data_IF_239452810811
#
_entry.id   IF_239452810811
#
_cell.length_a   1.000
_cell.length_b   1.000
_cell.length_c   1.000
_cell.angle_alpha   90.00
_cell.angle_beta   90.00
_cell.angle_gamma   90.00
#
_symmetry.space_group_name_H-M   'P 1'
#
loop_
_entity.id
_entity.type
_entity.pdbx_description
1 polymer ?
#
# COMPACT_ATOMS: atom_id res chain seq x y z
N UNK A 1 17.13 18.85 -69.23
CA UNK A 1 17.98 19.61 -69.17
C UNK A 1 17.05 20.49 -68.37
N UNK A 2 17.10 21.14 -67.64
CA UNK A 2 15.81 22.05 -66.70
C UNK A 2 16.87 23.06 -66.28
N UNK A 3 16.68 24.37 -66.86
CA UNK A 3 17.43 25.65 -67.26
C UNK A 3 16.94 26.47 -66.01
N UNK A 4 17.65 26.17 -64.69
CA UNK A 4 17.73 27.37 -63.94
C UNK A 4 17.97 28.16 -64.17
N UNK A 5 17.00 29.08 -64.47
CA UNK A 5 16.81 30.87 -64.74
C UNK A 5 16.54 32.12 -63.74
N UNK A 6 15.67 31.17 -62.53
CA UNK A 6 15.12 31.53 -61.91
C UNK A 6 15.67 32.12 -60.18
N UNK A 7 16.69 30.88 -59.55
CA UNK A 7 17.48 31.18 -58.85
C UNK A 7 18.67 32.23 -58.98
N UNK A 8 19.14 32.88 -60.04
CA UNK A 8 20.14 33.86 -60.08
C UNK A 8 19.30 35.34 -59.73
N UNK A 9 17.98 35.34 -59.94
CA UNK A 9 17.22 36.63 -59.33
C UNK A 9 17.19 37.27 -58.08
N UNK A 10 17.29 38.60 -57.89
CA UNK A 10 17.62 38.90 -56.38
C UNK A 10 16.19 38.65 -55.76
N UNK A 11 15.36 38.37 -56.20
CA UNK A 11 13.17 37.99 -55.58
C UNK A 11 13.58 36.85 -55.34
N UNK A 12 13.97 35.48 -56.31
CA UNK A 12 14.52 34.47 -56.16
C UNK A 12 14.84 33.74 -54.72
N UNK A 13 16.02 34.55 -55.08
CA UNK A 13 17.12 34.39 -53.17
C UNK A 13 16.24 35.10 -52.06
N UNK A 14 15.51 36.00 -52.51
CA UNK A 14 14.31 36.75 -51.28
C UNK A 14 13.43 35.81 -51.03
N UNK A 15 12.88 35.30 -51.76
CA UNK A 15 12.09 34.08 -51.87
C UNK A 15 12.54 32.99 -50.79
N UNK A 16 13.26 32.24 -51.20
CA UNK A 16 14.01 31.23 -50.73
C UNK A 16 14.58 31.95 -49.13
N UNK A 17 15.47 33.24 -49.01
CA UNK A 17 15.29 33.72 -47.26
C UNK A 17 13.93 33.72 -46.48
N UNK A 18 13.08 33.87 -47.31
CA UNK A 18 11.44 34.24 -46.44
C UNK A 18 11.05 32.61 -46.19
N UNK A 19 11.47 31.81 -46.76
CA UNK A 19 10.86 30.42 -46.56
C UNK A 19 11.99 29.96 -45.40
N UNK A 20 12.77 29.65 -45.66
CA UNK A 20 14.02 29.51 -44.43
C UNK A 20 14.05 30.03 -43.25
N UNK A 21 13.25 31.56 -43.30
CA UNK A 21 13.16 32.01 -41.87
C UNK A 21 11.79 31.50 -41.14
N UNK A 22 10.54 31.59 -42.53
CA UNK A 22 9.24 30.88 -41.78
C UNK A 22 9.55 29.73 -41.67
N UNK A 23 10.45 28.73 -41.99
CA UNK A 23 10.96 27.09 -41.42
C UNK A 23 11.26 27.46 -39.93
N UNK A 24 12.39 27.75 -40.04
CA UNK A 24 12.56 28.54 -38.65
C UNK A 24 11.63 28.75 -37.29
N UNK A 25 10.64 29.26 -38.21
CA UNK A 25 9.92 30.36 -36.77
C UNK A 25 8.56 29.08 -36.85
N UNK A 26 8.53 28.25 -37.55
CA UNK A 26 7.21 26.95 -37.70
C UNK A 26 8.09 26.20 -36.67
N UNK A 27 9.24 25.78 -36.67
CA UNK A 27 10.06 24.72 -35.89
C UNK A 27 10.07 25.17 -34.48
N UNK A 28 10.32 26.45 -34.22
CA UNK A 28 10.20 27.27 -32.81
C UNK A 28 8.85 26.75 -32.30
N UNK A 29 7.96 27.53 -32.87
CA UNK A 29 6.51 27.47 -32.48
C UNK A 29 6.20 26.13 -32.02
N UNK A 30 6.45 24.81 -33.42
CA UNK A 30 6.05 23.34 -33.31
C UNK A 30 6.80 22.81 -31.70
N UNK A 31 8.39 23.17 -31.11
CA UNK A 31 8.73 22.80 -30.17
C UNK A 31 8.31 23.80 -28.47
N UNK A 32 7.98 24.76 -28.88
CA UNK A 32 7.40 25.21 -28.05
C UNK A 32 6.03 24.49 -27.47
N UNK A 33 5.16 24.24 -28.35
CA UNK A 33 4.11 24.07 -27.91
C UNK A 33 3.85 22.30 -27.94
N UNK A 34 5.12 21.22 -28.25
CA UNK A 34 5.41 19.96 -27.77
C UNK A 34 5.65 20.15 -26.59
N UNK A 35 6.59 21.68 -25.71
CA UNK A 35 7.17 21.27 -24.64
C UNK A 35 5.58 21.39 -23.26
N UNK A 36 4.50 22.37 -24.49
CA UNK A 36 3.48 22.94 -23.15
C UNK A 36 2.38 21.61 -23.18
N UNK A 37 3.04 20.59 -24.24
CA UNK A 37 1.72 19.31 -24.11
C UNK A 37 2.17 18.72 -23.52
N UNK A 38 3.48 18.27 -23.17
CA UNK A 38 4.09 17.57 -22.51
C UNK A 38 4.30 17.58 -20.93
N UNK A 39 4.22 19.28 -20.40
CA UNK A 39 3.76 19.64 -19.35
C UNK A 39 2.35 19.60 -18.73
N UNK A 40 1.35 19.83 -19.51
CA UNK A 40 0.04 19.72 -19.02
C UNK A 40 -0.29 18.02 -18.83
N UNK A 41 0.21 17.30 -19.74
CA UNK A 41 -0.10 15.68 -19.44
C UNK A 41 0.20 15.20 -18.37
N UNK A 42 1.71 16.22 -17.74
CA UNK A 42 2.30 15.16 -16.48
C UNK A 42 1.47 15.74 -15.88
N UNK A 43 1.43 17.46 -15.32
CA UNK A 43 0.35 18.00 -14.27
C UNK A 43 -1.00 17.73 -14.14
N UNK A 44 -1.74 16.45 -14.87
CA UNK A 44 -2.84 16.10 -15.05
C UNK A 44 -2.65 14.79 -14.70
N UNK A 45 -1.86 13.94 -15.09
CA UNK A 45 -1.56 12.82 -14.49
C UNK A 45 -1.10 12.89 -13.05
N UNK A 46 0.09 14.13 -12.39
CA UNK A 46 0.23 14.24 -11.49
C UNK A 46 -0.95 14.89 -10.36
N UNK A 47 -2.21 15.47 -10.57
CA UNK A 47 -3.04 15.40 -9.72
C UNK A 47 -3.52 14.14 -9.38
N UNK A 48 -4.32 13.07 -11.05
CA UNK A 48 -4.75 11.48 -10.43
C UNK A 48 -3.64 11.33 -9.53
N UNK A 49 -2.53 11.16 -9.70
CA UNK A 49 -1.98 10.14 -8.77
C UNK A 49 -1.51 10.84 -7.45
N UNK A 50 -1.71 11.99 -7.04
CA UNK A 50 -1.60 12.72 -5.62
C UNK A 50 -2.85 12.44 -4.90
N UNK A 51 -4.20 12.17 -5.82
CA UNK A 51 -5.46 12.46 -5.39
C UNK A 51 -5.55 10.38 -4.88
N UNK A 52 -4.64 9.84 -5.75
CA UNK A 52 -5.06 8.71 -5.11
C UNK A 52 -3.58 8.03 -3.94
N UNK A 53 -2.46 8.94 -3.88
CA UNK A 53 -1.99 8.72 -2.70
C UNK A 53 -2.67 9.20 -1.95
N UNK A 54 -3.30 10.12 -1.62
CA UNK A 54 -4.10 10.57 -0.64
C UNK A 54 -5.11 9.81 0.24
N UNK A 55 -5.49 8.82 -0.75
CA UNK A 55 -6.60 7.89 -0.29
C UNK A 55 -5.46 6.71 0.06
N UNK A 56 -4.38 6.68 -0.54
CA UNK A 56 -3.86 5.53 0.28
C UNK A 56 -3.03 5.73 1.81
N UNK A 57 -2.50 6.82 1.60
CA UNK A 57 -2.16 7.77 3.37
C UNK A 57 -3.29 7.16 4.28
N UNK A 58 -4.46 7.36 4.03
CA UNK A 58 -5.89 6.87 4.87
C UNK A 58 -5.90 5.19 4.74
N UNK A 59 -5.56 5.11 3.64
CA UNK A 59 -5.50 3.50 3.61
C UNK A 59 -4.43 3.17 5.02
N UNK A 60 -3.41 3.13 4.70
CA UNK A 60 -2.22 3.04 5.31
C UNK A 60 -2.25 3.47 7.13
N UNK A 61 -2.92 4.73 6.90
CA UNK A 61 -3.14 5.00 8.62
C UNK A 61 -4.90 3.79 9.37
N UNK A 62 -5.73 3.33 8.48
CA UNK A 62 -6.74 2.43 9.28
C UNK A 62 -5.81 1.24 9.07
N UNK A 63 -5.55 0.36 7.93
CA UNK A 63 -4.30 -0.97 8.42
C UNK A 63 -3.01 -0.90 9.44
N UNK A 64 -2.75 0.35 9.57
CA UNK A 64 -1.85 0.16 11.00
C UNK A 64 -2.53 0.20 12.01
N UNK A 65 -3.72 1.15 11.99
CA UNK A 65 -4.42 1.15 13.05
C UNK A 65 -5.28 -0.20 13.39
N UNK A 66 -5.66 -0.91 12.36
CA UNK A 66 -6.24 -2.24 12.53
C UNK A 66 -5.15 -3.39 13.27
N UNK A 67 -3.81 -3.37 12.79
CA UNK A 67 -3.11 -3.66 13.51
C UNK A 67 -3.10 -3.26 14.84
N UNK A 68 -2.64 -2.56 15.10
CA UNK A 68 -2.17 -2.11 16.50
C UNK A 68 -3.65 -2.30 17.47
N UNK A 69 -4.63 -2.56 17.08
CA UNK A 69 -5.73 -3.42 18.02
C UNK A 69 -5.96 -4.54 17.39
N UNK A 70 -4.77 -4.96 17.03
CA UNK A 70 -4.78 -7.05 17.26
C UNK A 70 -6.39 -7.02 15.95
N UNK A 71 -6.86 -6.76 15.18
CA UNK A 71 -6.94 -6.95 14.01
C UNK A 71 -8.83 -6.34 14.62
N UNK A 72 -9.06 -5.42 15.65
CA UNK A 72 -10.27 -4.83 15.65
C UNK A 72 -10.56 -3.58 15.09
N UNK A 73 -11.41 -3.00 13.74
CA UNK A 73 -11.45 -1.85 13.33
C UNK A 73 -13.00 -1.83 12.57
N UNK A 74 -13.68 -1.06 13.14
CA UNK A 74 -15.44 -1.15 12.68
C UNK A 74 -15.19 0.21 12.55
N UNK A 75 -15.31 0.68 11.54
CA UNK A 75 -15.87 2.15 10.82
C UNK A 75 -17.56 2.64 10.24
N UNK A 76 -18.20 2.49 11.13
CA UNK A 76 -19.57 2.48 10.29
C UNK A 76 -19.65 3.60 9.18
N UNK A 77 -19.13 4.39 8.74
CA UNK A 77 -19.28 5.08 7.91
C UNK A 77 -18.31 4.12 6.63
N UNK A 78 -17.26 3.43 6.59
CA UNK A 78 -16.82 2.61 5.61
C UNK A 78 -17.65 1.73 5.27
N UNK A 79 -18.07 1.09 4.55
CA UNK A 79 -18.71 -0.38 3.67
C UNK A 79 -17.38 -1.20 3.26
N UNK A 80 -17.28 -2.25 4.23
CA UNK A 80 -16.24 -2.81 3.74
C UNK A 80 -15.06 -3.19 5.14
N UNK A 81 -15.21 -1.98 6.05
CA UNK A 81 -14.81 -2.32 7.29
C UNK A 81 -15.75 -2.39 8.61
N UNK A 82 -15.90 -3.75 8.91
CA UNK A 82 -16.09 -4.25 9.44
C UNK A 82 -15.97 -5.32 10.50
N UNK A 83 -14.83 -5.11 10.82
CA UNK A 83 -14.13 -5.62 12.01
C UNK A 83 -14.51 -5.67 13.81
N UNK A 84 -15.32 -6.69 13.83
CA UNK A 84 -16.24 -5.62 15.13
C UNK A 84 -15.53 -7.01 15.97
N UNK A 85 -14.71 -7.30 15.64
CA UNK A 85 -13.57 -8.52 16.83
C UNK A 85 -12.28 -8.81 16.81
N UNK A 86 -11.34 -8.86 17.05
CA UNK A 86 -9.95 -9.21 17.31
C UNK A 86 -9.68 -10.65 17.34
N UNK A 87 -8.00 -10.80 17.37
CA UNK A 87 -7.42 -11.73 17.61
C UNK A 87 -6.97 -11.70 18.96
N UNK A 88 -7.04 -12.97 19.53
CA UNK A 88 -6.59 -13.13 20.86
C UNK A 88 -4.93 -13.52 21.04
N UNK A 89 -4.67 -13.63 20.14
CA UNK A 89 -2.89 -13.79 20.01
C UNK A 89 -2.64 -14.68 20.97
N UNK A 90 -2.62 -15.67 21.10
CA UNK A 90 -2.51 -16.51 22.33
C UNK A 90 -1.11 -16.76 22.77
N UNK A 91 -0.35 -18.33 22.47
CA UNK A 91 1.14 -18.41 22.95
C UNK A 91 1.66 -18.35 21.43
N UNK A 92 2.41 -17.37 21.53
CA UNK A 92 3.57 -17.04 20.50
C UNK A 92 4.26 -17.95 19.77
N UNK A 93 4.64 -19.07 20.60
CA UNK A 93 5.32 -20.79 20.37
C UNK A 93 4.12 -21.84 19.81
N UNK A 94 2.88 -21.71 20.29
CA UNK A 94 2.03 -22.60 19.40
C UNK A 94 1.53 -22.17 18.19
N UNK A 95 2.00 -22.40 17.39
CA UNK A 95 1.42 -22.18 15.71
C UNK A 95 0.16 -22.84 15.55
N UNK A 96 -1.14 -22.41 15.98
CA UNK A 96 -2.47 -22.50 15.48
C UNK A 96 -3.55 -22.40 16.44
N UNK A 97 -3.41 -21.39 17.99
CA UNK A 97 -4.31 -21.32 18.94
C UNK A 97 -4.49 -19.69 18.79
N UNK A 98 -4.10 -19.43 17.63
CA UNK A 98 -4.93 -17.50 17.38
C UNK A 98 -6.27 -18.18 16.97
N UNK A 99 -7.03 -17.74 17.68
CA UNK A 99 -8.56 -17.58 17.75
C UNK A 99 -8.93 -16.46 17.53
N UNK A 100 -9.75 -16.34 16.40
CA UNK A 100 -10.75 -14.84 15.92
C UNK A 100 -12.03 -15.16 16.69
N UNK A 101 -12.15 -13.68 17.38
CA UNK A 101 -12.74 -13.60 18.48
C UNK A 101 -14.11 -13.67 17.93
N UNK A 102 -14.21 -13.58 16.93
CA UNK A 102 -15.77 -13.35 16.17
C UNK A 102 -16.17 -14.91 15.94
N UNK A 103 -15.22 -15.48 15.17
CA UNK A 103 -15.91 -16.96 14.84
C UNK A 103 -15.85 -17.91 16.20
N UNK A 104 -14.88 -17.66 17.12
CA UNK A 104 -14.35 -18.61 18.22
C UNK A 104 -13.57 -19.53 17.47
N UNK A 105 -12.92 -19.93 16.39
CA UNK A 105 -11.73 -20.63 15.45
C UNK A 105 -11.17 -19.78 15.39
N UNK A 106 -9.47 -20.85 14.58
CA UNK A 106 -8.48 -20.33 13.95
C UNK A 106 -8.49 -19.76 12.64
N UNK A 107 -8.22 -18.42 12.18
CA UNK A 107 -7.98 -17.47 11.15
C UNK A 107 -7.17 -17.28 10.56
N UNK A 108 -7.10 -17.56 9.36
CA UNK A 108 -5.94 -16.84 8.45
C UNK A 108 -5.67 -15.36 8.81
N UNK A 109 -6.54 -14.52 9.30
CA UNK A 109 -6.60 -13.37 9.22
C UNK A 109 -5.47 -12.93 10.82
N UNK A 110 -5.92 -14.12 11.59
CA UNK A 110 -5.56 -13.73 13.43
C UNK A 110 -4.07 -14.37 13.02
N UNK A 111 -3.49 -15.39 12.33
CA UNK A 111 -2.01 -16.00 12.06
C UNK A 111 -1.08 -15.04 11.10
N UNK A 112 -1.74 -14.23 10.29
CA UNK A 112 -0.79 -13.35 10.23
C UNK A 112 -0.45 -11.99 10.97
N UNK A 113 -1.46 -11.76 11.63
CA UNK A 113 -1.07 -10.89 13.23
C UNK A 113 -0.36 -11.27 13.58
N UNK A 114 -0.40 -12.37 14.65
CA UNK A 114 0.15 -12.97 15.70
C UNK A 114 1.32 -13.96 15.95
N UNK A 115 1.70 -14.59 14.33
CA UNK A 115 2.42 -15.01 14.10
C UNK A 115 3.44 -14.80 13.07
N UNK A 116 4.78 -15.01 13.17
CA UNK A 116 6.09 -14.68 12.27
C UNK A 116 5.04 -15.07 10.75
N UNK A 117 5.73 -14.91 9.39
CA UNK A 117 5.29 -15.31 8.16
C UNK A 117 5.22 -16.85 7.94
N UNK A 118 6.75 -17.41 8.74
CA UNK A 118 7.26 -18.50 8.25
C UNK A 118 6.08 -19.79 8.71
N UNK A 119 5.21 -19.26 9.54
CA UNK A 119 4.18 -20.16 10.72
C UNK A 119 2.70 -19.90 10.12
N UNK A 120 2.49 -19.25 8.62
CA UNK A 120 1.09 -19.12 8.23
C UNK A 120 0.89 -19.74 7.66
N UNK A 121 -0.54 -20.06 7.97
CA UNK A 121 -1.06 -21.74 7.35
C UNK A 121 -1.20 -21.81 6.08
N UNK A 122 -0.90 -22.86 5.33
CA UNK A 122 -1.27 -23.22 3.80
C UNK A 122 -2.78 -22.48 3.33
N UNK A 123 -2.40 -22.07 2.05
CA UNK A 123 -4.34 -21.26 1.89
C UNK A 123 -4.53 -19.87 2.79
N UNK A 124 -3.92 -19.21 3.10
CA UNK A 124 -4.01 -17.93 3.42
C UNK A 124 -3.93 -16.68 2.77
N UNK A 125 -3.38 -16.69 1.48
CA UNK A 125 -3.24 -15.70 0.48
C UNK A 125 -2.84 -16.16 -1.02
N UNK A 126 -3.68 -17.33 -1.03
CA UNK A 126 -3.09 -17.96 -2.47
C UNK A 126 -1.93 -18.99 -2.32
N UNK A 127 -1.75 -19.48 -1.09
CA UNK A 127 -0.57 -20.47 -0.69
C UNK A 127 -0.74 -21.51 -1.35
N UNK A 128 0.21 -21.80 -1.72
CA UNK A 128 0.69 -23.43 -2.25
C UNK A 128 1.14 -24.13 -1.28
N UNK A 129 2.32 -23.45 -0.06
CA UNK A 129 2.56 -23.89 1.21
C UNK A 129 2.64 -23.44 2.19
N UNK A 130 2.86 -23.50 2.99
CA UNK A 130 2.93 -22.54 4.58
C UNK A 130 4.30 -21.93 4.54
N UNK A 131 3.92 -20.34 4.96
CA UNK A 131 5.00 -19.18 5.11
C UNK A 131 5.28 -18.62 3.81
N UNK A 132 4.91 -18.60 2.98
CA UNK A 132 5.31 -18.49 1.90
C UNK A 132 4.32 -17.32 1.18
N UNK A 133 4.88 -15.90 0.73
CA UNK A 133 3.59 -15.19 0.14
C UNK A 133 3.95 -15.45 -1.71
N UNK A 134 2.79 -16.10 -2.61
CA UNK A 134 3.14 -16.53 -4.11
C UNK A 134 2.87 -15.45 -4.41
N UNK A 135 1.93 -13.77 -3.98
CA UNK A 135 1.92 -12.49 -4.97
C UNK A 135 1.64 -11.49 -3.50
N UNK A 136 2.84 -10.34 -4.07
CA UNK A 136 2.93 -9.62 -3.06
C UNK A 136 1.95 -8.38 -3.78
N UNK A 137 0.94 -8.36 -4.50
CA UNK A 137 -0.12 -7.67 -5.00
C UNK A 137 -1.04 -7.37 -4.03
N UNK A 138 -1.40 -6.29 -3.40
CA UNK A 138 -2.51 -6.15 -2.60
C UNK A 138 -3.71 -6.22 -3.11
N UNK A 139 -4.06 -6.13 -4.60
CA UNK A 139 -5.26 -6.67 -5.54
C UNK A 139 -5.39 -8.15 -5.44
N UNK A 140 -4.66 -8.84 -4.60
CA UNK A 140 -4.51 -10.40 -4.95
C UNK A 140 -4.74 -10.91 -3.25
N UNK A 141 -6.09 -11.28 -3.15
CA UNK A 141 -6.72 -11.57 -1.43
C UNK A 141 -6.00 -10.33 -0.77
N UNK A 142 -6.55 -9.29 -1.27
CA UNK A 142 -6.50 -8.76 0.20
C UNK A 142 -6.97 -9.22 1.49
N UNK A 143 -5.72 -8.33 2.31
CA UNK A 143 -6.42 -8.49 3.90
C UNK A 143 -7.08 -7.66 3.93
N UNK A 144 -7.27 -6.68 3.88
CA UNK A 144 -8.61 -5.53 3.59
C UNK A 144 -8.74 -4.67 2.70
N UNK A 145 -10.58 -4.47 2.34
CA UNK A 145 -10.66 -3.68 1.58
C UNK A 145 -11.73 -2.99 1.38
N UNK A 146 -11.82 -1.78 1.63
CA UNK A 146 -13.18 -0.59 1.51
C UNK A 146 -12.76 0.34 0.91
N UNK A 147 -13.97 1.02 0.39
CA UNK A 147 -13.94 2.04 -0.23
C UNK A 147 -13.90 3.32 0.25
N UNK A 148 -13.24 4.47 0.16
CA UNK A 148 -12.86 5.34 0.72
C UNK A 148 -13.59 7.03 -0.52
N UNK A 149 -14.94 7.05 0.40
CA UNK A 149 -15.35 8.35 -0.16
C UNK A 149 -14.14 9.59 -0.65
N UNK A 150 -15.07 9.82 -1.95
CA UNK A 150 -13.92 11.18 -2.70
C UNK A 150 -15.62 11.74 -2.67
N UNK A 151 -14.71 13.37 -2.90
CA UNK A 151 -16.16 14.40 -3.61
C UNK A 151 -16.33 13.61 -4.86
N UNK A 152 -17.63 13.74 -4.80
CA UNK A 152 -18.84 12.71 -5.80
C UNK A 152 -18.23 13.68 -7.42
N UNK A 153 -17.86 12.35 -8.06
CA UNK A 153 -18.59 11.51 -8.37
C UNK A 153 -17.41 10.59 -8.39
N UNK A 154 -15.80 10.64 -7.29
CA UNK A 154 -14.72 10.24 -7.44
C UNK A 154 -14.48 9.39 -5.93
N UNK A 155 -14.38 7.90 -6.19
CA UNK A 155 -14.47 6.75 -4.66
C UNK A 155 -13.11 6.17 -5.06
N UNK A 156 -12.51 5.92 -4.04
CA UNK A 156 -11.29 5.12 -3.73
C UNK A 156 -11.16 3.45 -3.39
N UNK A 157 -10.94 2.74 -4.25
CA UNK A 157 -11.40 1.35 -3.22
C UNK A 157 -9.77 1.12 -3.24
N UNK A 158 -9.33 0.60 -1.42
CA UNK A 158 -8.13 0.34 -0.64
C UNK A 158 -8.18 -0.90 -0.59
N UNK A 159 -6.82 -1.45 -1.28
CA UNK A 159 -6.53 -3.07 -0.40
C UNK A 159 -5.42 -3.16 -0.29
N UNK A 160 -5.12 -3.29 1.12
CA UNK A 160 -4.07 -3.50 1.93
C UNK A 160 -4.48 -4.94 2.19
N UNK A 161 -2.38 -5.14 2.24
CA UNK A 161 -2.58 -7.02 2.09
C UNK A 161 -0.90 -6.76 3.42
N UNK A 162 -1.40 -7.84 4.73
CA UNK A 162 0.16 -8.21 4.97
C UNK A 162 0.58 -9.13 4.30
N UNK A 163 2.14 -8.79 4.14
CA UNK A 163 3.25 -9.66 3.56
C UNK A 163 3.86 -10.25 3.87
N UNK A 164 4.64 -9.78 5.18
CA UNK A 164 5.59 -9.90 6.37
C UNK A 164 5.06 -9.88 7.42
N UNK A 165 4.99 -10.58 8.63
CA UNK A 165 5.13 -10.04 9.81
C UNK A 165 6.91 -10.68 10.56
N UNK A 166 7.52 -10.15 10.91
CA UNK A 166 8.87 -10.16 11.81
C UNK A 166 7.71 -10.57 13.43
N UNK A 167 8.11 -11.61 13.85
CA UNK A 167 7.37 -11.54 15.47
C UNK A 167 8.42 -11.16 16.63
N UNK A 168 7.88 -10.05 17.25
CA UNK A 168 8.39 -8.85 18.29
C UNK A 168 8.59 -10.41 19.65
N UNK A 169 9.26 -9.43 20.95
CA UNK A 169 8.56 -10.17 21.69
C UNK A 169 8.09 -9.31 22.99
N UNK A 170 7.89 -8.32 22.66
CA UNK A 170 7.49 -7.39 23.03
C UNK A 170 6.06 -7.33 23.38
N UNK A 171 5.26 -8.24 23.21
CA UNK A 171 3.59 -8.22 23.40
C UNK A 171 3.17 -9.69 23.94
N UNK A 172 3.53 -10.51 24.15
CA UNK A 172 2.84 -11.79 25.26
C UNK A 172 2.17 -11.26 26.41
N UNK A 173 2.20 -9.92 26.51
CA UNK A 173 1.16 -9.62 28.08
C UNK A 173 -0.34 -9.63 27.44
N UNK A 174 -0.97 -10.62 26.81
CA UNK A 174 -2.29 -11.11 26.73
C UNK A 174 -2.83 -10.07 28.01
N UNK A 175 -3.97 -9.50 27.18
CA UNK A 175 -4.89 -8.70 28.02
C UNK A 175 -5.00 -9.74 29.42
N UNK A 176 -4.46 -8.56 30.37
CA UNK A 176 -4.13 -9.22 32.20
C UNK A 176 -5.43 -8.48 32.78
N UNK A 177 -6.91 -9.49 32.30
CA UNK A 177 -7.59 -9.96 32.96
C UNK A 177 -7.60 -10.31 34.92
N UNK A 178 -6.55 -10.78 35.45
CA UNK A 178 -6.41 -10.82 36.63
C UNK A 178 -4.93 -10.83 36.73
N UNK A 179 -4.08 -9.70 36.39
CA UNK A 179 -2.83 -9.27 37.53
C UNK A 179 -1.89 -10.32 37.40
N UNK A 180 -1.96 -11.55 36.79
CA UNK A 180 -0.54 -11.96 36.19
C UNK A 180 -0.20 -11.97 34.91
N UNK A 181 1.52 -12.04 34.67
CA UNK A 181 2.10 -12.25 33.83
C UNK A 181 2.12 -13.30 32.89
N UNK A 182 1.68 -13.63 31.48
CA UNK A 182 1.59 -15.14 31.64
C UNK A 182 2.92 -15.81 31.30
N UNK A 183 3.79 -16.30 31.86
CA UNK A 183 4.85 -16.57 32.32
C UNK A 183 4.72 -17.81 32.70
N UNK A 184 5.06 -18.77 32.12
CA UNK A 184 4.22 -20.33 33.08
C UNK A 184 5.61 -20.35 34.05
N UNK A 185 5.06 -20.10 35.33
CA UNK A 185 5.83 -20.13 36.55
C UNK A 185 6.88 -21.24 36.72
N UNK A 186 8.02 -20.47 36.84
CA UNK A 186 8.98 -21.23 37.46
C UNK A 186 9.53 -20.02 38.45
N UNK A 187 9.68 -20.36 39.76
CA UNK A 187 10.04 -19.31 40.68
C UNK A 187 11.16 -19.03 40.44
N UNK A 188 11.18 -17.43 40.32
CA UNK A 188 12.15 -16.83 40.64
C UNK A 188 12.55 -16.47 41.97
N UNK A 189 13.54 -17.50 42.23
CA UNK A 189 14.31 -17.12 44.00
C UNK A 189 15.59 -16.14 43.96
N UNK A 190 14.97 -14.79 44.11
CA UNK A 190 15.48 -13.97 44.24
C UNK A 190 17.32 -13.39 43.68
N UNK A 191 17.11 -12.62 42.25
CA UNK A 191 18.20 -12.16 41.94
C UNK A 191 18.18 -11.02 40.78
N UNK A 192 17.85 -9.88 41.17
CA UNK A 192 18.06 -8.68 39.56
C UNK A 192 16.64 -8.89 38.33
N UNK A 193 15.85 -8.09 38.36
CA UNK A 193 15.20 -7.89 37.24
C UNK A 193 16.17 -8.05 36.06
N UNK A 194 16.54 -9.13 35.49
CA UNK A 194 16.98 -8.77 33.94
C UNK A 194 15.56 -8.50 33.24
N UNK A 195 15.26 -7.12 32.67
CA UNK A 195 14.09 -6.46 32.06
C UNK A 195 15.26 -7.53 30.52
N UNK A 196 14.38 -8.39 29.57
CA UNK A 196 15.21 -8.84 28.24
C UNK A 196 14.81 -7.06 27.66
N UNK A 197 15.52 -6.88 26.60
CA UNK A 197 15.20 -6.19 25.74
C UNK A 197 13.98 -6.23 24.73
N UNK A 198 13.42 -5.00 24.50
CA UNK A 198 12.55 -5.03 23.89
C UNK A 198 12.79 -5.32 22.55
N UNK A 199 11.80 -6.46 21.62
CA UNK A 199 11.82 -6.39 20.07
C UNK A 199 10.82 -6.04 20.16
N UNK A 200 10.05 -5.01 18.99
CA UNK A 200 8.90 -4.92 18.58
C UNK A 200 8.59 -5.68 17.49
N UNK A 201 7.38 -5.80 17.41
CA UNK A 201 6.76 -6.34 16.13
C UNK A 201 6.70 -5.99 14.85
N UNK A 202 7.39 -6.63 13.75
CA UNK A 202 7.55 -5.28 12.35
C UNK A 202 6.55 -6.24 11.81
N UNK A 203 5.88 -5.47 10.98
CA UNK A 203 4.66 -5.61 9.87
C UNK A 203 5.69 -4.92 8.11
N UNK A 204 5.33 -5.93 7.53
CA UNK A 204 5.21 -5.55 6.22
C UNK A 204 4.07 -5.29 5.59
N UNK A 205 3.93 -4.02 5.00
CA UNK A 205 1.97 -3.97 4.12
C UNK A 205 2.30 -3.46 2.47
N UNK A 206 1.49 -3.66 2.14
CA UNK A 206 1.70 -3.65 0.84
C UNK A 206 0.14 -2.86 0.61
N UNK A 207 -0.06 -1.54 0.37
CA UNK A 207 -1.17 -1.17 0.06
C UNK A 207 -1.34 -0.15 -1.39
N UNK A 208 -2.44 -0.49 -1.28
CA UNK A 208 -3.12 0.48 -3.21
C UNK A 208 -4.33 1.01 -3.00
N UNK A 209 -4.40 2.11 -3.56
CA UNK A 209 -5.46 3.03 -3.46
C UNK A 209 -5.61 3.06 -5.35
N UNK A 210 -7.13 3.30 -5.49
CA UNK A 210 -7.07 2.77 -7.12
C UNK A 210 -8.66 3.92 -7.34
N UNK A 211 -8.53 4.56 -8.44
CA UNK A 211 -9.86 4.72 -8.28
C UNK A 211 -11.36 3.84 -8.98
N UNK A 212 -12.14 3.84 -8.17
CA UNK A 212 -12.88 2.85 -8.73
C UNK A 212 -13.69 2.91 -9.93
N UNK A 213 -13.82 3.69 -11.05
CA UNK A 213 -14.29 4.16 -11.95
C UNK A 213 -13.09 4.27 -13.23
N UNK A 214 -11.54 3.96 -12.87
CA UNK A 214 -10.61 4.17 -13.34
C UNK A 214 -9.82 3.73 -12.96
N UNK A 215 -9.41 2.12 -13.15
CA UNK A 215 -8.23 1.44 -12.15
C UNK A 215 -6.74 1.64 -13.04
N UNK A 216 -6.61 3.05 -13.62
CA UNK A 216 -5.35 3.72 -14.18
C UNK A 216 -5.24 4.49 -13.17
N UNK A 217 -5.64 5.46 -12.47
CA UNK A 217 -5.31 6.41 -11.58
C UNK A 217 -5.44 5.34 -10.05
N UNK A 218 -4.26 4.68 -9.57
CA UNK A 218 -3.54 3.93 -8.58
C UNK A 218 -2.32 4.60 -8.18
N UNK A 219 -2.30 4.64 -6.64
CA UNK A 219 -1.23 4.55 -5.86
C UNK A 219 -0.69 3.51 -5.36
N UNK A 220 0.74 2.96 -5.20
CA UNK A 220 0.97 2.08 -3.96
C UNK A 220 1.85 2.07 -3.12
N UNK A 221 1.64 1.68 -2.50
CA UNK A 221 2.55 2.20 -1.54
C UNK A 221 2.92 0.63 -0.38
N UNK A 222 4.78 0.67 -0.23
CA UNK A 222 5.37 -0.41 0.76
C UNK A 222 5.53 0.47 1.70
N UNK A 223 4.62 -0.44 2.95
CA UNK A 223 4.62 0.26 4.55
C UNK A 223 5.59 -0.70 5.17
N UNK A 224 6.56 -0.37 6.44
CA UNK A 224 7.42 -0.98 6.91
C UNK A 224 6.39 -0.46 8.30
N UNK A 225 5.80 -0.74 9.39
CA UNK A 225 5.05 -1.14 10.46
C UNK A 225 5.49 -1.72 11.41
N UNK A 226 5.59 -0.72 12.58
CA UNK A 226 6.32 -1.08 14.07
C UNK A 226 5.66 -1.24 15.41
N UNK A 227 5.52 -1.88 15.73
CA UNK A 227 4.41 -2.17 17.23
C UNK A 227 4.90 -2.37 18.41
#
# INVERSE_FOLDING_TARGET
>A
MMKMHLIRNEKGIALVLVLILAVIGLAMVSSLLFMLTQGTIFSGAQKFYRTAEEAGYGGVELTTSYLATRGVLDIAALPGLAFTSGCNCNDPYVFNDNIDLMTGAASNRCDKICNPTASWPAGVDEHAAAGIQVSLDPMVNPDMQYTLPGLQPVSYTVFAKVVDTVQGNSDVGGLVISGELGGAGVVASNSGLVSPPHNPYLYRLEVQAQATNNPREFSRMSVLYVY
#
